data_IF_181165355399
#
_entry.id   IF_181165355399
#
_cell.length_a   1.000
_cell.length_b   1.000
_cell.length_c   1.000
_cell.angle_alpha   90.00
_cell.angle_beta   90.00
_cell.angle_gamma   90.00
#
_symmetry.space_group_name_H-M   'P 1'
#
loop_
_entity.id
_entity.type
_entity.pdbx_description
1 polymer ?
#
# COMPACT_ATOMS: atom_id res chain seq x y z
N UNK A 1 23.62 -56.62 25.84
CA UNK A 1 22.74 -57.56 24.26
C UNK A 1 21.39 -57.35 24.57
N UNK A 2 20.31 -57.62 24.99
CA UNK A 2 19.00 -57.33 24.75
C UNK A 2 18.51 -56.18 25.09
N UNK A 3 18.78 -54.91 26.08
CA UNK A 3 18.79 -54.04 26.51
C UNK A 3 18.94 -52.56 25.31
N UNK A 4 20.03 -52.95 24.53
CA UNK A 4 20.95 -52.36 23.18
C UNK A 4 19.58 -52.00 22.02
N UNK A 5 19.26 -53.47 22.14
CA UNK A 5 18.27 -53.99 21.19
C UNK A 5 16.91 -53.39 21.11
N UNK A 6 16.84 -53.40 22.36
CA UNK A 6 15.38 -52.37 23.34
C UNK A 6 15.38 -51.31 22.19
N UNK A 7 16.39 -50.59 22.76
CA UNK A 7 16.57 -48.90 22.95
C UNK A 7 16.20 -48.64 21.10
N UNK A 8 17.17 -49.72 20.35
CA UNK A 8 17.16 -49.17 19.35
C UNK A 8 15.99 -49.51 18.37
N UNK A 9 14.69 -49.91 19.28
CA UNK A 9 14.36 -50.77 18.39
C UNK A 9 12.70 -49.50 19.05
N UNK A 10 13.05 -49.14 20.15
CA UNK A 10 12.10 -47.66 20.56
C UNK A 10 12.69 -46.36 19.65
N UNK A 11 14.04 -46.17 19.36
CA UNK A 11 14.62 -44.93 18.58
C UNK A 11 13.37 -45.56 17.64
N UNK A 12 13.91 -46.54 16.42
CA UNK A 12 13.33 -46.51 15.25
C UNK A 12 11.53 -46.56 15.48
N UNK A 13 10.87 -46.58 16.75
CA UNK A 13 9.82 -46.04 16.52
C UNK A 13 9.42 -44.75 16.97
N UNK A 14 10.03 -44.09 17.50
CA UNK A 14 10.20 -42.63 17.82
C UNK A 14 10.64 -41.99 16.43
N UNK A 15 11.34 -42.50 15.44
CA UNK A 15 11.72 -41.82 13.83
C UNK A 15 10.41 -42.16 13.45
N UNK A 16 9.33 -42.99 13.30
CA UNK A 16 8.21 -43.44 12.41
C UNK A 16 7.30 -42.53 12.69
N UNK A 17 7.26 -42.48 14.13
CA UNK A 17 6.11 -41.53 15.27
C UNK A 17 6.40 -39.86 14.44
N UNK A 18 7.64 -39.46 14.66
CA UNK A 18 7.82 -38.32 13.90
C UNK A 18 7.75 -37.41 12.41
N UNK A 19 8.07 -39.04 11.95
CA UNK A 19 7.94 -39.36 10.41
C UNK A 19 6.69 -38.90 9.74
N UNK A 20 5.20 -39.62 10.68
CA UNK A 20 4.02 -39.55 11.06
C UNK A 20 3.07 -38.03 11.16
N UNK A 21 3.90 -37.75 12.34
CA UNK A 21 3.22 -36.25 12.40
C UNK A 21 4.04 -35.18 11.53
N UNK A 22 4.58 -35.36 10.90
CA UNK A 22 5.62 -34.30 9.71
C UNK A 22 3.89 -34.45 8.20
N UNK A 23 4.26 -36.01 7.98
CA UNK A 23 3.14 -36.14 7.35
C UNK A 23 1.90 -35.59 7.60
N UNK A 24 0.99 -35.27 8.97
CA UNK A 24 -0.40 -34.72 9.01
C UNK A 24 -0.16 -33.14 8.74
N UNK A 25 1.00 -32.81 9.45
CA UNK A 25 0.88 -31.67 9.60
C UNK A 25 1.09 -30.97 8.03
N UNK A 26 2.14 -31.76 7.01
CA UNK A 26 1.95 -31.41 5.31
C UNK A 26 0.24 -31.86 4.81
N UNK A 27 -0.22 -32.29 5.54
CA UNK A 27 -1.63 -32.73 4.98
C UNK A 27 -2.34 -31.59 5.55
N UNK A 28 -2.51 -31.32 6.51
CA UNK A 28 -3.11 -29.84 7.12
C UNK A 28 -2.83 -28.83 6.07
N UNK A 29 -1.40 -28.29 5.91
CA UNK A 29 -0.91 -27.65 4.86
C UNK A 29 -1.80 -27.35 3.51
N UNK A 30 -1.48 -28.52 3.14
CA UNK A 30 -2.72 -28.71 1.83
C UNK A 30 -3.91 -28.93 1.90
N UNK A 31 -4.83 -29.05 3.31
CA UNK A 31 -5.88 -28.77 3.55
C UNK A 31 -6.68 -26.81 3.25
N UNK A 32 -5.67 -26.75 3.79
CA UNK A 32 -6.18 -25.59 4.42
C UNK A 32 -5.71 -24.64 2.67
N UNK A 33 -4.29 -24.81 2.25
CA UNK A 33 -4.47 -24.13 0.90
C UNK A 33 -5.40 -24.38 -0.04
N UNK A 34 -5.75 -25.78 -0.07
CA UNK A 34 -6.94 -25.94 -0.84
C UNK A 34 -8.35 -25.00 -0.52
N UNK A 35 -8.71 -24.96 0.75
CA UNK A 35 -9.49 -24.03 1.21
C UNK A 35 -9.33 -22.74 0.73
N UNK A 36 -8.42 -21.98 0.74
CA UNK A 36 -8.18 -20.54 0.27
C UNK A 36 -8.32 -20.68 -1.29
N UNK A 37 -7.69 -21.75 -1.84
CA UNK A 37 -8.05 -21.69 -3.46
C UNK A 37 -9.60 -21.91 -3.59
N UNK A 38 -10.57 -22.60 -2.67
CA UNK A 38 -11.93 -22.78 -3.19
C UNK A 38 -12.75 -21.54 -3.03
N UNK A 39 -12.16 -20.60 -2.15
CA UNK A 39 -12.43 -19.34 -1.71
C UNK A 39 -12.20 -17.92 -2.99
N UNK A 40 -10.95 -18.52 -3.47
CA UNK A 40 -10.59 -17.74 -4.16
C UNK A 40 -11.15 -18.10 -5.59
N UNK A 41 -11.54 -19.14 -6.14
CA UNK A 41 -12.48 -19.39 -7.14
C UNK A 41 -13.99 -19.16 -6.43
N UNK A 42 -14.62 -18.97 -5.78
CA UNK A 42 -15.75 -18.04 -4.96
C UNK A 42 -15.77 -16.98 -5.47
N UNK A 43 -14.49 -16.40 -4.81
CA UNK A 43 -14.80 -14.86 -5.44
C UNK A 43 -14.55 -14.39 -6.97
N UNK A 44 -13.72 -15.29 -7.80
CA UNK A 44 -13.86 -14.99 -9.15
C UNK A 44 -15.25 -15.61 -9.56
N UNK A 45 -15.74 -16.63 -9.50
CA UNK A 45 -17.44 -17.02 -9.69
C UNK A 45 -18.23 -15.74 -9.58
N UNK A 46 -18.02 -15.05 -8.45
CA UNK A 46 -19.28 -13.92 -7.77
C UNK A 46 -18.83 -12.82 -8.96
N UNK A 47 -17.63 -12.21 -9.18
CA UNK A 47 -17.51 -10.91 -9.97
C UNK A 47 -17.69 -11.28 -11.46
N UNK A 48 -17.06 -12.47 -11.91
CA UNK A 48 -18.24 -13.18 -12.99
C UNK A 48 -19.46 -12.77 -13.42
N UNK A 49 -19.97 -13.03 -12.42
CA UNK A 49 -21.78 -13.64 -12.11
C UNK A 49 -22.55 -11.94 -11.90
N UNK A 50 -21.72 -11.24 -11.14
CA UNK A 50 -22.12 -9.66 -10.84
C UNK A 50 -21.78 -9.12 -12.41
N UNK A 51 -20.57 -9.45 -12.94
CA UNK A 51 -20.89 -8.70 -14.26
C UNK A 51 -21.67 -8.85 -15.28
N UNK A 52 -22.35 -9.72 -15.32
CA UNK A 52 -23.50 -10.47 -16.18
C UNK A 52 -24.83 -9.85 -16.13
N UNK A 53 -25.21 -9.41 -14.89
CA UNK A 53 -26.52 -9.31 -14.36
C UNK A 53 -26.19 -7.67 -14.33
N UNK A 54 -25.33 -6.67 -14.22
CA UNK A 54 -25.41 -5.45 -14.07
C UNK A 54 -25.50 -4.99 -15.42
N UNK A 55 -25.01 -5.44 -17.14
CA UNK A 55 -24.86 -5.39 -18.35
C UNK A 55 -26.17 -5.21 -18.92
N UNK A 56 -27.15 -5.69 -17.88
CA UNK A 56 -28.46 -5.45 -18.36
C UNK A 56 -29.62 -4.61 -17.99
N UNK A 57 -28.63 -3.40 -17.03
CA UNK A 57 -29.69 -2.66 -16.68
C UNK A 57 -29.67 -1.02 -16.86
N UNK A 58 -28.11 -0.61 -17.13
CA UNK A 58 -27.72 0.67 -17.03
C UNK A 58 -26.89 1.43 -17.88
N UNK A 59 -27.58 1.24 -19.27
CA UNK A 59 -26.42 2.13 -20.11
C UNK A 59 -26.74 3.65 -20.37
N UNK A 60 -27.87 4.23 -19.92
CA UNK A 60 -28.41 5.40 -19.40
C UNK A 60 -28.00 6.54 -18.06
N UNK A 61 -27.94 5.85 -16.58
CA UNK A 61 -27.88 6.16 -15.26
C UNK A 61 -26.37 6.60 -15.15
N UNK A 62 -25.38 5.27 -15.63
CA UNK A 62 -24.44 5.32 -15.67
C UNK A 62 -23.88 6.80 -15.98
N UNK A 63 -23.75 6.92 -17.57
CA UNK A 63 -23.26 8.33 -17.94
C UNK A 63 -23.27 9.52 -17.39
N UNK A 64 -24.59 9.28 -16.43
CA UNK A 64 -24.91 10.82 -15.45
C UNK A 64 -23.93 10.64 -15.03
N UNK A 65 -24.12 9.55 -13.66
CA UNK A 65 -23.00 9.55 -13.05
C UNK A 65 -21.23 9.48 -12.86
N UNK A 66 -21.20 9.18 -13.69
CA UNK A 66 -19.51 9.27 -14.79
C UNK A 66 -19.32 10.48 -14.67
N UNK A 67 -20.16 11.46 -15.40
CA UNK A 67 -20.26 12.99 -15.44
C UNK A 67 -19.78 13.85 -14.43
N UNK A 68 -20.89 13.55 -13.33
CA UNK A 68 -21.00 13.99 -12.42
C UNK A 68 -19.48 13.60 -11.21
N UNK A 69 -19.23 12.41 -11.25
CA UNK A 69 -17.65 12.17 -10.67
C UNK A 69 -16.40 12.94 -11.09
N UNK A 70 -16.73 13.08 -12.97
CA UNK A 70 -15.09 13.82 -13.41
C UNK A 70 -15.65 15.54 -12.92
N UNK A 71 -17.08 15.93 -12.91
CA UNK A 71 -16.88 17.28 -12.21
C UNK A 71 -16.80 17.70 -10.90
N UNK A 72 -16.35 16.46 -10.04
CA UNK A 72 -16.28 16.71 -8.42
C UNK A 72 -15.08 16.39 -8.91
N UNK A 73 -14.28 15.26 -9.50
CA UNK A 73 -12.85 15.02 -9.64
C UNK A 73 -12.02 16.44 -10.46
N UNK A 74 -12.23 17.14 -11.21
CA UNK A 74 -12.03 18.59 -11.90
C UNK A 74 -11.91 19.53 -10.79
N UNK A 75 -12.86 19.71 -9.97
CA UNK A 75 -12.88 21.02 -8.96
C UNK A 75 -12.19 20.50 -7.98
N UNK A 76 -11.80 19.39 -7.21
CA UNK A 76 -11.10 19.12 -6.34
C UNK A 76 -9.78 19.53 -6.71
N UNK A 77 -9.16 18.67 -7.95
CA UNK A 77 -8.10 19.63 -8.10
C UNK A 77 -7.59 20.82 -8.64
N UNK A 78 -8.49 21.43 -9.56
CA UNK A 78 -8.53 23.02 -9.51
C UNK A 78 -8.49 23.45 -8.08
N UNK A 79 -9.01 23.09 -6.71
CA UNK A 79 -8.68 23.36 -5.34
C UNK A 79 -7.37 23.34 -4.82
N UNK A 80 -6.73 21.88 -5.26
CA UNK A 80 -5.61 21.52 -4.68
C UNK A 80 -4.16 22.15 -5.53
N UNK A 81 -4.34 22.90 -6.74
CA UNK A 81 -3.68 23.43 -7.52
C UNK A 81 -3.62 24.98 -7.52
N UNK A 82 -4.42 25.55 -7.04
CA UNK A 82 -4.93 26.98 -6.53
C UNK A 82 -4.24 26.77 -5.07
N UNK A 83 -4.59 26.03 -4.21
CA UNK A 83 -3.70 25.99 -3.06
C UNK A 83 -2.37 25.84 -2.82
N UNK A 84 -1.51 24.89 -4.08
CA UNK A 84 -0.19 24.76 -4.25
C UNK A 84 0.33 26.31 -4.94
N UNK A 85 0.05 27.02 -5.48
CA UNK A 85 0.51 28.15 -5.82
C UNK A 85 0.92 28.97 -4.93
N UNK A 86 -0.16 28.58 -3.86
CA UNK A 86 0.34 29.45 -2.12
C UNK A 86 1.73 29.07 -1.56
N UNK A 87 1.94 27.78 -1.92
CA UNK A 87 2.75 27.18 -0.85
C UNK A 87 4.59 27.82 -1.13
N UNK A 88 4.65 28.14 -2.61
CA UNK A 88 5.85 29.07 -3.27
C UNK A 88 6.48 29.54 -2.15
N UNK A 89 5.84 30.26 -1.10
CA UNK A 89 6.13 31.17 0.12
C UNK A 89 6.72 30.64 1.39
N UNK A 90 6.47 28.86 1.35
CA UNK A 90 6.70 28.33 2.42
C UNK A 90 7.72 27.80 2.16
N UNK A 91 8.73 27.61 1.46
CA UNK A 91 9.79 27.25 0.95
C UNK A 91 11.37 28.29 1.62
N UNK A 92 11.19 27.14 2.87
CA UNK A 92 12.37 27.71 3.83
C UNK A 92 14.05 27.51 3.64
N UNK A 93 14.30 28.56 2.83
CA UNK A 93 15.59 28.16 2.29
C UNK A 93 16.85 26.96 2.93
N UNK A 94 16.38 26.49 4.31
CA UNK A 94 17.44 25.88 4.85
C UNK A 94 17.75 24.20 4.74
N UNK A 95 16.29 23.68 4.74
CA UNK A 95 16.75 21.95 4.94
C UNK A 95 16.12 21.03 3.90
N UNK A 96 16.76 21.02 2.77
CA UNK A 96 16.21 19.87 1.61
C UNK A 96 16.34 18.72 2.32
N UNK A 97 15.71 18.00 2.78
CA UNK A 97 15.23 17.00 3.29
C UNK A 97 15.93 15.97 1.95
N UNK A 98 15.42 15.83 1.29
CA UNK A 98 15.57 15.51 -0.30
C UNK A 98 16.87 15.51 -0.45
N UNK A 99 17.23 16.71 -0.69
CA UNK A 99 19.16 16.89 -0.77
C UNK A 99 20.50 16.09 0.04
N UNK A 100 19.47 16.14 1.46
CA UNK A 100 20.34 15.85 2.68
C UNK A 100 20.13 14.17 2.45
N UNK A 101 19.21 13.69 1.99
CA UNK A 101 18.98 12.13 2.22
C UNK A 101 19.19 11.82 0.59
N UNK A 102 19.28 12.37 -0.21
CA UNK A 102 19.92 12.20 -1.37
C UNK A 102 21.74 11.91 -1.68
N UNK A 103 22.57 12.71 -0.83
CA UNK A 103 24.21 12.72 -0.78
C UNK A 103 24.30 11.29 -0.10
N UNK A 104 24.12 10.85 1.01
CA UNK A 104 24.32 10.03 1.85
C UNK A 104 23.91 8.33 1.46
N UNK A 105 22.86 8.59 0.84
CA UNK A 105 21.55 7.39 0.50
C UNK A 105 21.66 6.63 -0.71
N UNK A 106 22.31 5.34 -1.27
CA UNK A 106 21.63 4.74 -2.20
C UNK A 106 20.54 4.91 -2.89
N UNK A 107 19.20 4.64 -1.77
CA UNK A 107 18.04 4.36 -1.77
C UNK A 107 17.34 5.44 -2.49
N UNK A 108 17.86 7.00 -2.83
CA UNK A 108 17.72 8.42 -3.53
C UNK A 108 17.56 7.74 -4.96
N UNK A 109 18.45 7.15 -5.61
CA UNK A 109 18.68 6.98 -7.27
C UNK A 109 17.66 6.78 -7.57
N UNK A 110 17.19 5.06 -6.70
CA UNK A 110 15.89 4.29 -7.40
C UNK A 110 14.72 5.40 -7.11
N UNK A 111 14.70 6.42 -6.33
CA UNK A 111 13.21 6.96 -6.17
C UNK A 111 12.99 8.28 -7.29
N UNK A 112 14.17 9.08 -7.58
CA UNK A 112 13.95 9.56 -8.59
C UNK A 112 14.09 8.97 -10.08
N UNK A 113 14.96 7.92 -10.23
CA UNK A 113 14.04 7.23 -11.44
C UNK A 113 12.55 6.39 -11.50
N UNK A 114 11.51 6.48 -10.38
CA UNK A 114 10.61 5.89 -10.23
C UNK A 114 9.76 6.90 -9.95
N UNK A 115 10.04 8.12 -9.91
CA UNK A 115 9.12 9.14 -10.03
C UNK A 115 9.37 10.04 -11.15
N UNK A 116 10.61 9.56 -12.27
CA UNK A 116 10.66 10.47 -13.97
C UNK A 116 11.35 11.98 -13.21
N UNK A 117 12.24 11.89 -11.97
CA UNK A 117 13.01 13.30 -11.63
C UNK A 117 13.70 14.29 -12.78
N UNK A 118 13.23 15.61 -13.61
CA UNK A 118 13.56 15.83 -14.46
C UNK A 118 13.22 15.40 -15.66
N UNK A 119 12.44 14.59 -15.81
CA UNK A 119 11.47 14.07 -17.21
C UNK A 119 10.35 15.00 -16.92
N UNK A 120 9.38 14.94 -18.39
CA UNK A 120 8.47 15.04 -18.47
C UNK A 120 7.73 13.98 -17.40
N UNK A 121 6.18 14.69 -16.57
CA UNK A 121 5.84 14.17 -15.68
C UNK A 121 4.51 13.22 -16.03
N UNK A 122 4.06 13.39 -17.42
CA UNK A 122 3.04 12.47 -17.98
C UNK A 122 3.54 11.00 -18.31
N UNK A 123 5.31 11.17 -18.65
CA UNK A 123 5.92 9.91 -18.87
C UNK A 123 6.72 9.13 -17.31
N UNK A 124 6.49 9.79 -16.43
CA UNK A 124 6.77 9.61 -14.91
C UNK A 124 6.32 7.87 -14.66
N UNK A 125 7.24 7.10 -14.44
CA UNK A 125 6.35 5.76 -13.96
C UNK A 125 5.48 5.59 -12.99
N UNK A 126 6.04 6.61 -12.04
CA UNK A 126 4.94 6.69 -10.46
C UNK A 126 4.92 8.42 -10.55
N UNK A 127 3.21 8.51 -10.54
CA UNK A 127 2.94 10.09 -10.30
C UNK A 127 2.28 9.92 -8.93
N UNK A 128 2.99 11.01 -7.88
CA UNK A 128 2.08 11.01 -6.37
C UNK A 128 1.34 12.24 -6.68
N UNK A 129 0.11 11.62 -6.00
CA UNK A 129 -1.48 12.22 -6.03
C UNK A 129 -1.18 13.49 -4.36
N UNK A 130 -1.92 14.51 -5.09
CA UNK A 130 -1.97 15.53 -3.80
C UNK A 130 -2.60 15.04 -2.69
N UNK A 131 -2.30 15.22 -1.60
CA UNK A 131 -2.75 14.92 -0.28
C UNK A 131 -4.16 15.60 -0.06
N UNK A 132 -3.85 17.13 -0.69
CA UNK A 132 -5.28 18.32 -0.69
C UNK A 132 -6.34 17.76 -1.56
N UNK A 133 -5.68 17.37 -2.74
CA UNK A 133 -6.71 16.78 -3.25
C UNK A 133 -7.68 15.72 -2.97
N UNK A 134 -6.67 14.41 -2.10
CA UNK A 134 -7.13 13.17 -2.11
C UNK A 134 -8.32 13.61 -0.75
N UNK A 135 -7.84 14.74 0.17
CA UNK A 135 -8.82 15.15 0.87
C UNK A 135 -10.11 15.92 0.67
N UNK A 136 -10.09 16.93 -0.37
CA UNK A 136 -11.05 17.74 -0.76
C UNK A 136 -11.74 16.92 -1.68
N UNK A 137 -11.48 15.57 -2.50
CA UNK A 137 -12.68 14.25 -2.61
C UNK A 137 -13.14 13.64 -1.87
N UNK A 138 -12.01 13.48 -1.09
CA UNK A 138 -13.11 12.68 0.58
C UNK A 138 -14.39 12.99 0.91
N UNK A 139 -13.94 14.61 1.19
CA UNK A 139 -15.10 15.72 1.63
C UNK A 139 -16.05 15.90 0.63
N UNK A 140 -16.19 15.61 -0.39
CA UNK A 140 -17.15 16.00 -1.56
C UNK A 140 -17.78 15.23 -2.11
N UNK A 141 -19.64 15.12 -2.06
CA UNK A 141 -20.65 14.24 -2.54
C UNK A 141 -20.33 13.91 -3.62
N UNK A 142 -20.46 12.07 -3.63
CA UNK A 142 -20.06 11.69 -4.55
C UNK A 142 -18.83 11.55 -5.28
N UNK A 143 -17.93 12.04 -4.22
CA UNK A 143 -16.05 11.61 -4.55
C UNK A 143 -15.86 10.49 -4.16
N UNK A 144 -15.15 10.37 -5.54
CA UNK A 144 -14.69 8.80 -5.71
C UNK A 144 -13.21 8.75 -6.59
N UNK A 145 -12.58 7.76 -5.89
CA UNK A 145 -11.44 7.74 -6.73
C UNK A 145 -11.44 7.33 -7.98
N UNK A 146 -10.76 8.08 -9.08
CA UNK A 146 -10.25 7.67 -10.15
C UNK A 146 -8.65 7.13 -10.77
N UNK A 147 -8.58 6.30 -11.73
CA UNK A 147 -7.67 6.00 -12.27
C UNK A 147 -6.77 7.14 -12.13
N UNK A 148 -5.28 6.82 -12.71
CA UNK A 148 -4.03 7.73 -12.88
C UNK A 148 -4.31 8.72 -14.30
N UNK A 149 -4.48 7.86 -15.44
CA UNK A 149 -5.01 8.58 -16.50
C UNK A 149 -6.28 9.40 -16.94
N UNK A 150 -7.15 9.15 -15.98
CA UNK A 150 -8.25 9.99 -15.74
C UNK A 150 -8.10 11.27 -14.94
N UNK A 151 -7.15 11.05 -14.19
CA UNK A 151 -6.94 12.42 -13.01
C UNK A 151 -6.27 13.56 -14.24
N UNK A 152 -7.02 14.96 -13.38
CA UNK A 152 -6.68 16.07 -14.43
C UNK A 152 -4.97 16.42 -13.27
N UNK A 153 -4.33 17.14 -14.59
CA UNK A 153 -2.72 17.58 -14.06
C UNK A 153 -3.02 18.52 -12.31
N UNK A 154 -4.10 19.14 -12.07
CA UNK A 154 -4.31 19.60 -10.71
C UNK A 154 -4.49 18.68 -9.19
N UNK A 155 -4.47 17.66 -9.68
CA UNK A 155 -4.37 16.12 -8.95
C UNK A 155 -3.28 15.94 -8.09
N UNK A 156 -2.20 16.42 -8.77
CA UNK A 156 -0.70 15.84 -9.03
C UNK A 156 0.18 16.35 -8.34
N UNK A 157 0.81 15.82 -7.61
CA UNK A 157 1.79 16.76 -6.89
C UNK A 157 2.96 17.09 -7.19
N UNK A 158 3.20 18.39 -7.51
CA UNK A 158 5.10 18.69 -8.11
C UNK A 158 6.03 18.11 -7.32
N UNK A 159 6.65 16.55 -7.75
CA UNK A 159 7.78 16.38 -7.57
C UNK A 159 8.76 17.51 -7.41
N UNK A 160 9.17 18.30 -8.08
CA UNK A 160 9.92 19.57 -7.89
C UNK A 160 9.51 20.47 -6.32
N UNK A 161 8.56 20.09 -5.89
CA UNK A 161 7.92 20.70 -4.98
C UNK A 161 8.95 20.06 -3.43
N UNK A 162 9.04 18.58 -3.57
CA UNK A 162 9.71 17.50 -2.76
C UNK A 162 10.93 18.23 -2.41
N UNK A 163 11.90 18.41 -3.50
CA UNK A 163 13.15 19.00 -3.45
C UNK A 163 13.64 20.34 -3.01
N UNK A 164 12.26 21.31 -2.67
CA UNK A 164 11.96 22.68 -2.42
C UNK A 164 11.61 22.92 -0.77
N UNK A 165 10.69 21.67 -0.75
CA UNK A 165 10.16 21.95 0.92
C UNK A 165 10.79 20.64 1.62
N UNK A 166 10.56 21.54 3.44
CA UNK A 166 11.46 20.92 4.11
C UNK A 166 10.78 19.57 4.40
N UNK A 167 11.37 19.01 5.98
CA UNK A 167 10.83 17.61 6.21
C UNK A 167 9.88 17.84 6.98
N UNK A 168 8.86 16.15 6.38
CA UNK A 168 7.10 16.09 7.10
C UNK A 168 7.23 16.11 8.85
N UNK A 169 6.08 16.44 9.12
CA UNK A 169 6.03 16.49 10.91
C UNK A 169 6.43 15.54 11.69
N UNK A 170 6.99 14.27 11.07
CA UNK A 170 7.50 12.96 11.52
C UNK A 170 9.14 13.04 11.36
N UNK A 171 9.52 12.56 12.39
CA UNK A 171 10.91 13.05 12.55
C UNK A 171 11.72 12.05 11.12
N UNK A 172 12.48 13.35 10.37
CA UNK A 172 13.45 12.56 9.33
C UNK A 172 12.71 12.35 8.19
N UNK A 173 11.68 12.78 8.08
CA UNK A 173 10.98 12.30 7.03
C UNK A 173 10.44 13.54 5.64
N UNK A 174 10.43 12.66 4.43
CA UNK A 174 9.58 13.20 3.17
C UNK A 174 8.52 13.33 3.12
N UNK A 175 8.14 14.47 2.67
CA UNK A 175 6.68 15.10 2.34
C UNK A 175 6.20 14.11 1.21
N UNK A 176 6.16 12.72 1.73
CA UNK A 176 5.40 11.72 0.37
C UNK A 176 4.93 10.70 1.91
N UNK A 177 3.73 9.87 1.12
CA UNK A 177 2.64 9.04 2.05
C UNK A 177 2.65 7.76 1.32
N UNK A 178 3.14 6.93 1.46
CA UNK A 178 2.83 5.11 0.93
C UNK A 178 1.40 5.26 1.44
N UNK A 179 0.63 4.66 0.15
CA UNK A 179 -0.80 4.07 0.83
C UNK A 179 -1.07 2.42 0.38
N UNK A 180 -1.10 1.26 1.00
CA UNK A 180 -1.50 -0.11 0.87
C UNK A 180 -3.39 -0.07 1.03
N UNK A 181 -3.68 -0.04 0.41
CA UNK A 181 -5.57 -0.51 0.89
C UNK A 181 -6.00 -1.49 0.21
N UNK A 182 -6.86 -2.36 0.78
CA UNK A 182 -7.90 -2.83 -0.20
C UNK A 182 -8.72 -3.05 -1.45
N UNK A 183 -8.85 -4.04 -2.43
CA UNK A 183 -9.58 -3.81 -3.11
C UNK A 183 -10.66 -4.52 -3.24
N UNK A 184 -12.12 -3.37 -2.79
CA UNK A 184 -13.35 -4.07 -3.07
C UNK A 184 -13.95 -4.43 -3.83
N UNK A 185 -13.78 -4.16 -5.15
CA UNK A 185 -14.34 -5.20 -6.63
C UNK A 185 -13.35 -5.08 -7.65
N UNK A 186 -13.71 -6.40 -8.25
CA UNK A 186 -12.50 -6.36 -9.32
C UNK A 186 -12.61 -5.37 -10.32
N UNK A 187 -13.19 -4.75 -10.84
CA UNK A 187 -13.68 -3.75 -11.68
C UNK A 187 -12.74 -1.99 -10.49
N UNK A 188 -12.90 -1.69 -9.46
CA UNK A 188 -12.92 -0.65 -8.76
C UNK A 188 -12.34 -1.47 -7.44
N UNK A 189 -11.30 0.24 -7.16
CA UNK A 189 -10.90 -0.47 -5.55
C UNK A 189 -11.70 0.04 -4.40
N UNK A 190 -12.01 1.20 -4.34
CA UNK A 190 -13.09 1.36 -3.54
C UNK A 190 -14.41 2.39 -4.42
N UNK A 191 -15.28 1.00 -4.79
CA UNK A 191 -16.44 1.51 -5.56
C UNK A 191 -17.59 2.40 -4.93
N UNK A 192 -17.68 2.45 -3.39
CA UNK A 192 -18.51 3.61 -2.64
C UNK A 192 -17.58 4.95 -1.98
N UNK A 193 -16.55 4.82 -2.46
CA UNK A 193 -15.68 5.86 -1.81
C UNK A 193 -15.72 5.80 -0.15
N UNK A 194 -15.62 4.60 -0.06
CA UNK A 194 -15.47 4.28 1.73
C UNK A 194 -13.99 4.69 2.39
N UNK A 195 -13.26 3.72 1.62
CA UNK A 195 -12.04 3.54 2.00
C UNK A 195 -11.09 4.86 1.97
N UNK A 196 -11.88 5.90 0.63
CA UNK A 196 -11.31 7.17 0.22
C UNK A 196 -11.21 8.09 1.50
N UNK A 197 -12.73 8.17 1.88
CA UNK A 197 -13.29 8.97 2.88
C UNK A 197 -12.66 8.85 4.43
N UNK A 198 -12.46 7.56 4.74
CA UNK A 198 -11.55 7.01 5.66
C UNK A 198 -9.95 7.02 5.66
N UNK A 199 -8.96 7.29 4.41
CA UNK A 199 -8.22 7.70 4.21
C UNK A 199 -8.10 9.40 4.30
N UNK A 200 -9.19 10.07 3.79
CA UNK A 200 -9.04 11.18 3.45
C UNK A 200 -9.01 12.25 4.76
N UNK A 201 -9.45 11.30 5.66
CA UNK A 201 -9.22 11.81 7.49
C UNK A 201 -8.03 11.69 7.94
N UNK A 202 -7.41 10.66 7.58
CA UNK A 202 -5.92 10.59 8.06
C UNK A 202 -4.90 11.80 7.89
N UNK A 203 -5.32 11.87 6.49
CA UNK A 203 -4.44 12.77 5.24
C UNK A 203 -4.73 14.19 5.25
N UNK A 204 -5.94 14.51 6.32
CA UNK A 204 -6.39 15.51 6.85
C UNK A 204 -5.55 15.81 7.95
N UNK A 205 -5.04 15.46 8.76
CA UNK A 205 -4.14 15.39 9.91
C UNK A 205 -2.80 15.94 9.40
N UNK A 206 -2.10 14.82 8.43
CA UNK A 206 -0.93 15.36 7.95
C UNK A 206 -0.57 16.81 7.42
N UNK A 207 -2.00 17.06 6.15
CA UNK A 207 -2.14 18.19 5.70
C UNK A 207 -2.10 19.52 6.88
N UNK A 208 -2.74 19.77 7.91
CA UNK A 208 -3.35 20.89 9.05
C UNK A 208 -2.13 20.89 9.75
N UNK A 209 -1.36 19.88 9.91
CA UNK A 209 -0.01 19.93 10.97
C UNK A 209 0.69 20.53 10.59
N UNK A 210 1.56 20.43 9.37
CA UNK A 210 2.56 20.75 8.77
C UNK A 210 2.25 22.19 7.58
N UNK A 211 1.46 22.44 7.44
CA UNK A 211 1.61 23.76 6.46
C UNK A 211 2.06 23.50 5.36
N UNK A 212 1.04 22.74 4.03
CA UNK A 212 1.62 22.26 3.33
C UNK A 212 0.85 21.45 2.75
N UNK A 213 1.55 20.54 1.46
CA UNK A 213 0.38 19.15 0.74
C UNK A 213 1.65 18.06 1.03
N UNK A 214 0.81 16.45 1.01
CA UNK A 214 2.23 15.49 0.69
C UNK A 214 1.55 15.13 -0.03
N UNK A 215 2.68 14.64 -1.57
CA UNK A 215 2.74 13.42 -2.38
C UNK A 215 2.10 12.07 -1.67
N UNK A 216 0.85 11.45 -2.15
CA UNK A 216 1.04 10.15 -1.86
C UNK A 216 0.92 9.48 -3.37
N UNK A 217 1.60 8.73 -2.94
CA UNK A 217 1.85 7.03 -3.33
C UNK A 217 0.08 5.95 -3.72
N UNK A 218 -0.27 6.10 -3.80
CA UNK A 218 -1.78 5.63 -3.88
C UNK A 218 -2.10 5.02 -5.34
N UNK A 219 -1.61 3.34 -5.64
CA UNK A 219 -1.33 2.90 -6.96
C UNK A 219 -2.59 2.83 -7.76
N UNK A 220 -3.30 2.91 -7.53
CA UNK A 220 -5.09 2.99 -8.45
C UNK A 220 -4.63 4.27 -9.37
N UNK A 221 -4.45 5.23 -8.31
CA UNK A 221 -4.31 5.96 -9.12
C UNK A 221 -3.06 6.82 -9.09
N UNK A 222 -1.82 6.58 -8.92
CA UNK A 222 -0.54 6.37 -9.15
C UNK A 222 0.43 6.19 -10.21
N UNK A 223 -0.12 4.80 -10.78
CA UNK A 223 0.38 4.07 -11.56
C UNK A 223 -0.67 3.87 -12.93
N UNK A 224 -0.52 4.04 -14.30
CA UNK A 224 -0.88 3.29 -14.97
C UNK A 224 -1.51 2.35 -15.65
N UNK A 225 -2.39 1.43 -15.87
CA UNK A 225 -2.87 0.30 -15.84
C UNK A 225 -2.26 -0.46 -16.91
N UNK A 226 -1.44 -1.35 -16.99
CA UNK A 226 -0.81 -1.96 -18.22
C UNK A 226 -1.40 -2.22 -19.26
N UNK A 227 -2.80 -1.77 -19.55
CA UNK A 227 -3.60 -1.57 -20.85
C UNK A 227 -3.11 -0.83 -21.91
N UNK A 228 -2.48 0.67 -21.40
CA UNK A 228 -2.18 1.59 -21.65
C UNK A 228 -0.73 1.84 -22.33
N UNK A 229 0.22 1.14 -21.52
CA UNK A 229 1.69 1.43 -21.70
C UNK A 229 2.46 0.64 -20.61
N UNK A 230 2.35 -1.03 -21.08
CA UNK A 230 3.07 -1.85 -20.37
C UNK A 230 4.64 -1.83 -19.85
N UNK A 231 5.29 -0.99 -20.56
CA UNK A 231 6.72 -0.52 -20.35
C UNK A 231 6.88 0.52 -18.71
N UNK A 232 6.08 0.92 -18.95
CA UNK A 232 5.45 2.44 -17.55
C UNK A 232 5.38 1.32 -16.68
N UNK A 233 4.30 0.35 -17.15
CA UNK A 233 4.11 -0.29 -15.31
C UNK A 233 4.40 -1.24 -15.20
N UNK A 234 5.40 -1.85 -15.92
CA UNK A 234 6.76 -2.70 -15.32
C UNK A 234 8.20 -1.49 -14.51
N UNK A 235 8.15 -0.88 -15.21
CA UNK A 235 8.93 0.03 -14.44
C UNK A 235 8.28 1.06 -13.28
N UNK A 236 7.39 0.85 -13.01
CA UNK A 236 6.82 1.34 -12.16
C UNK A 236 6.66 0.51 -10.65
N UNK A 237 6.48 -0.94 -11.12
CA UNK A 237 6.21 -1.93 -10.53
C UNK A 237 7.95 -1.98 -9.70
N UNK A 238 9.21 -1.67 -10.48
CA UNK A 238 9.88 -1.60 -10.03
C UNK A 238 10.65 -0.44 -8.46
N UNK A 239 9.69 0.39 -8.98
CA UNK A 239 9.74 1.86 -8.19
C UNK A 239 9.20 1.58 -6.97
N UNK A 240 8.13 0.78 -6.66
CA UNK A 240 7.17 0.53 -5.72
C UNK A 240 7.79 -0.35 -4.24
N UNK A 241 8.82 -0.86 -4.78
CA UNK A 241 9.84 -1.47 -3.65
C UNK A 241 10.22 -0.56 -3.45
N UNK A 242 10.84 0.11 -3.62
CA UNK A 242 11.63 1.25 -3.24
C UNK A 242 11.14 2.62 -2.40
N UNK A 243 9.77 2.91 -2.78
CA UNK A 243 8.90 3.62 -2.32
C UNK A 243 8.57 3.14 -0.93
N UNK A 244 7.39 2.06 -1.01
CA UNK A 244 7.19 1.50 0.07
C UNK A 244 8.31 1.03 1.28
N UNK A 245 9.70 0.74 0.67
CA UNK A 245 10.64 0.21 1.39
C UNK A 245 11.76 1.66 1.89
N UNK A 246 11.68 2.45 1.66
CA UNK A 246 12.11 3.61 1.96
C UNK A 246 12.04 4.50 3.32
N UNK A 247 12.84 4.34 4.26
CA UNK A 247 12.75 4.67 6.00
C UNK A 247 12.36 5.91 5.99
N UNK A 248 12.36 7.18 5.46
CA UNK A 248 11.56 8.62 5.14
C UNK A 248 10.77 8.32 4.75
N UNK A 249 9.74 7.54 4.17
CA UNK A 249 8.45 7.21 3.77
C UNK A 249 7.22 6.64 4.51
N UNK A 250 6.60 7.05 5.27
CA UNK A 250 5.96 7.02 6.24
C UNK A 250 4.66 6.06 4.88
N UNK A 251 4.21 5.02 5.80
CA UNK A 251 2.96 3.76 5.11
C UNK A 251 1.91 3.68 5.67
N UNK A 252 0.82 4.41 4.92
CA UNK A 252 -0.46 3.96 5.92
C UNK A 252 -1.45 2.80 4.95
N UNK A 253 -1.29 1.26 6.05
CA UNK A 253 -1.85 0.41 6.02
C UNK A 253 -3.36 0.53 6.07
N UNK A 254 -4.28 -0.14 5.38
CA UNK A 254 -5.41 -0.52 5.71
C UNK A 254 -5.93 -1.94 5.60
N UNK A 255 -4.69 -2.73 6.52
CA UNK A 255 -4.54 -4.09 6.65
C UNK A 255 -6.65 -4.71 6.56
N UNK A 256 -7.12 -4.23 7.10
CA UNK A 256 -9.13 -4.76 7.56
C UNK A 256 -9.67 -3.58 7.69
N UNK A 257 -10.57 -3.81 6.97
CA UNK A 257 -12.22 -2.89 6.60
C UNK A 257 -12.46 -2.36 8.31
N UNK A 258 -12.17 -1.08 8.31
CA UNK A 258 -13.02 -0.67 9.95
C UNK A 258 -14.26 -0.99 10.63
N UNK A 259 -14.63 -1.15 11.69
CA UNK A 259 -15.84 -1.95 11.94
C UNK A 259 -16.96 -1.04 11.57
N UNK A 260 -16.60 0.17 11.69
CA UNK A 260 -17.68 1.45 11.26
C UNK A 260 -18.11 1.28 9.58
N UNK A 261 -17.45 0.42 8.97
CA UNK A 261 -17.64 0.52 7.70
C UNK A 261 -18.53 -1.08 7.26
N UNK A 262 -20.10 -0.32 6.54
CA UNK A 262 -20.70 -1.22 5.85
C UNK A 262 -20.22 -2.17 4.71
N UNK A 263 -19.65 -3.10 4.53
CA UNK A 263 -18.91 -3.86 3.55
C UNK A 263 -19.94 -4.80 2.68
N UNK A 264 -21.42 -4.60 3.64
CA UNK A 264 -22.13 -6.12 3.26
C UNK A 264 -22.15 -6.04 1.82
N UNK A 265 -21.97 -5.17 0.66
CA UNK A 265 -21.89 -5.27 -0.71
C UNK A 265 -20.89 -4.94 -1.83
N UNK A 266 -19.73 -5.03 -1.01
CA UNK A 266 -18.23 -5.22 -1.03
C UNK A 266 -17.64 -6.55 -1.06
N UNK A 267 -17.46 -6.99 -1.97
CA UNK A 267 -16.56 -8.24 -2.39
C UNK A 267 -15.57 -8.81 -1.16
N UNK A 268 -15.87 -8.67 -0.08
CA UNK A 268 -14.72 -8.28 1.50
C UNK A 268 -13.70 -9.65 1.41
N UNK A 269 -12.66 -9.60 1.10
CA UNK A 269 -11.64 -10.61 0.49
C UNK A 269 -10.32 -9.66 0.33
N UNK A 270 -10.73 -8.55 1.07
CA UNK A 270 -10.49 -6.88 0.32
C UNK A 270 -8.47 -7.18 0.76
N UNK A 271 -7.86 -7.67 2.08
CA UNK A 271 -6.76 -7.04 2.04
C UNK A 271 -5.57 -8.58 2.32
N UNK A 272 -5.88 -9.56 2.85
CA UNK A 272 -5.26 -10.11 3.54
C UNK A 272 -4.99 -11.57 2.05
N UNK A 273 -5.63 -11.29 1.21
CA UNK A 273 -5.87 -12.23 -0.08
C UNK A 273 -5.45 -11.88 -1.21
N UNK A 274 -4.98 -10.81 -1.44
CA UNK A 274 -4.39 -9.87 -2.43
C UNK A 274 -2.91 -10.05 -2.51
N UNK A 275 -2.60 -10.16 -3.69
CA UNK A 275 -0.65 -10.67 -3.31
C UNK A 275 -0.38 -9.18 -3.05
N UNK A 276 -0.78 -7.92 -3.83
CA UNK A 276 -0.28 -6.75 -3.83
C UNK A 276 -0.10 -6.05 -2.46
N UNK A 277 -1.25 -6.56 -1.72
CA UNK A 277 -1.24 -5.84 0.03
C UNK A 277 -0.40 -6.33 0.95
N UNK A 278 -0.06 -7.70 0.80
CA UNK A 278 0.63 -8.74 1.05
C UNK A 278 2.81 -8.43 1.06
N UNK A 279 2.80 -7.94 -0.60
CA UNK A 279 3.99 -6.95 -1.14
C UNK A 279 4.37 -5.79 0.12
N UNK A 280 3.45 -4.84 -0.44
CA UNK A 280 3.43 -3.78 -0.14
C UNK A 280 3.24 -3.99 1.78
N UNK A 281 2.49 -4.43 2.50
CA UNK A 281 3.22 -4.96 3.94
C UNK A 281 4.78 -5.26 4.19
N UNK A 282 4.66 -6.47 3.43
CA UNK A 282 6.00 -7.00 3.92
C UNK A 282 7.06 -6.30 3.65
N UNK A 283 7.16 -5.36 2.27
CA UNK A 283 8.39 -4.11 2.13
C UNK A 283 8.24 -3.54 3.03
N UNK A 284 7.03 -2.63 3.57
CA UNK A 284 7.17 -1.44 4.63
C UNK A 284 7.32 -1.88 5.76
N UNK A 285 7.02 -3.16 6.52
CA UNK A 285 7.80 -3.55 7.59
C UNK A 285 9.21 -4.54 8.08
N UNK A 286 9.71 -4.63 6.53
CA UNK A 286 11.17 -4.99 6.66
C UNK A 286 11.93 -3.94 7.57
N UNK A 287 12.42 -2.98 7.19
CA UNK A 287 13.43 -2.21 7.75
C UNK A 287 12.78 -0.94 8.44
N UNK A 288 11.47 -0.64 8.44
CA UNK A 288 10.98 0.49 8.82
C UNK A 288 10.67 0.77 10.39
N UNK A 289 11.40 1.42 11.50
CA UNK A 289 10.36 1.62 12.71
C UNK A 289 8.95 1.80 12.70
N UNK A 290 8.43 1.20 13.91
CA UNK A 290 6.95 1.06 13.86
C UNK A 290 6.09 2.49 13.91
N UNK A 291 6.74 3.57 13.98
CA UNK A 291 6.23 4.68 14.10
C UNK A 291 5.63 5.51 12.22
N UNK A 292 6.80 4.43 11.44
CA UNK A 292 6.72 4.80 10.00
C UNK A 292 5.60 3.95 9.36
N UNK A 293 4.88 3.19 10.35
CA UNK A 293 3.92 2.04 9.26
C UNK A 293 2.53 2.60 10.37
N UNK A 294 1.43 3.31 9.62
CA UNK A 294 0.35 3.48 10.18
C UNK A 294 -0.65 2.41 9.60
N UNK A 295 -1.35 1.70 10.68
CA UNK A 295 -2.55 1.01 10.96
C UNK A 295 -3.56 1.50 11.33
N UNK A 296 -4.22 2.31 9.84
CA UNK A 296 -4.72 2.92 9.83
C UNK A 296 -6.39 2.04 10.09
N UNK A 297 -6.92 1.29 9.89
CA UNK A 297 -7.65 -0.01 10.10
C UNK A 297 -7.98 0.35 11.79
N UNK A 298 -6.70 0.84 12.74
CA UNK A 298 -7.09 1.09 13.94
C UNK A 298 -7.40 2.26 14.53
N UNK A 299 -7.69 3.31 13.46
CA UNK A 299 -8.01 4.92 14.07
C UNK A 299 -9.71 4.48 14.21
N UNK A 300 -10.21 5.79 15.15
CA UNK A 300 -11.08 5.64 15.56
C UNK A 300 -12.10 6.97 15.18
N UNK A 301 -12.46 6.97 14.07
CA UNK A 301 -13.33 8.06 13.49
C UNK A 301 -14.35 9.19 14.59
N UNK A 302 -13.94 9.55 15.48
CA UNK A 302 -14.75 10.29 16.19
C UNK A 302 -15.99 11.33 15.57
N UNK A 303 -15.93 11.47 14.03
CA UNK A 303 -16.52 12.56 13.58
C UNK A 303 -16.43 13.71 13.71
N UNK A 304 -16.92 14.70 12.81
CA UNK A 304 -16.43 16.08 13.39
C UNK A 304 -16.00 16.79 11.77
N UNK A 305 -16.01 18.19 11.37
CA UNK A 305 -15.47 19.34 10.97
C UNK A 305 -13.70 19.31 10.97
N UNK A 306 -13.12 19.40 12.28
CA UNK A 306 -11.61 19.37 11.97
C UNK A 306 -11.10 18.19 12.04
N UNK A 307 -9.72 18.34 11.57
CA UNK A 307 -8.79 17.46 11.01
C UNK A 307 -8.38 16.67 12.44
N UNK A 308 -7.77 15.25 12.91
CA UNK A 308 -8.29 14.68 13.69
C UNK A 308 -6.16 15.23 14.13
N UNK A 309 -5.66 15.32 15.48
CA UNK A 309 -4.28 15.79 15.70
C UNK A 309 -3.25 14.52 14.90
N UNK A 310 -2.18 14.83 14.45
CA UNK A 310 -1.56 13.61 14.02
C UNK A 310 -0.69 13.15 15.04
N UNK A 311 0.02 13.55 16.03
CA UNK A 311 0.78 12.80 16.72
C UNK A 311 0.24 11.83 17.45
N UNK A 312 -1.25 12.02 18.38
CA UNK A 312 -2.01 11.02 18.94
C UNK A 312 -2.47 9.91 17.80
N UNK A 313 -2.77 10.53 16.59
CA UNK A 313 -3.14 9.49 15.85
C UNK A 313 -2.46 8.38 15.15
N UNK A 314 -1.19 8.93 14.97
CA UNK A 314 0.62 7.80 14.60
C UNK A 314 0.16 7.39 15.88
N UNK A 315 0.43 7.77 17.87
CA UNK A 315 0.43 6.75 18.26
C UNK A 315 -0.58 5.72 18.15
N UNK A 316 -1.86 6.19 18.32
CA UNK A 316 -2.93 4.96 18.43
C UNK A 316 -2.98 4.06 17.65
N UNK A 317 -2.73 4.39 15.50
CA UNK A 317 -2.46 3.59 15.08
C UNK A 317 -1.40 2.50 14.32
N UNK A 318 -0.04 2.88 15.15
CA UNK A 318 0.95 2.17 15.09
C UNK A 318 0.94 0.71 14.81
N UNK A 319 1.43 0.28 13.73
CA UNK A 319 1.30 -1.17 13.01
C UNK A 319 2.74 -2.09 13.98
N UNK A 320 2.26 -2.96 14.10
CA UNK A 320 2.75 -3.96 15.02
C UNK A 320 3.76 -4.63 13.56
N UNK A 321 5.35 -4.32 13.74
CA UNK A 321 6.29 -5.12 13.10
C UNK A 321 6.08 -6.84 12.71
N UNK A 322 5.66 -7.71 12.20
CA UNK A 322 6.13 -8.91 11.90
C UNK A 322 7.68 -9.38 11.56
N UNK A 323 7.91 -10.54 12.05
CA UNK A 323 9.16 -10.94 11.61
C UNK A 323 9.42 -11.24 9.88
N UNK A 324 10.09 -10.48 9.52
CA UNK A 324 10.53 -10.40 8.13
C UNK A 324 10.49 -12.05 6.98
N UNK A 325 9.78 -11.89 6.49
CA UNK A 325 9.66 -13.29 5.30
C UNK A 325 11.06 -13.12 4.67
N UNK A 326 11.40 -14.55 5.04
CA UNK A 326 12.98 -14.98 3.77
C UNK A 326 12.40 -14.92 2.50
N UNK A 327 12.80 -14.00 1.64
CA UNK A 327 12.65 -13.98 -0.13
C UNK A 327 11.70 -15.51 -0.42
N UNK A 328 12.45 -16.86 0.06
CA UNK A 328 11.79 -17.88 -0.88
C UNK A 328 10.22 -18.11 0.25
N UNK A 329 10.09 -18.08 1.29
CA UNK A 329 8.82 -17.74 1.98
C UNK A 329 7.93 -17.05 1.88
N UNK A 330 7.94 -15.45 1.22
CA UNK A 330 7.49 -14.54 0.61
C UNK A 330 6.84 -15.12 -0.71
N UNK A 331 7.77 -15.54 -1.59
CA UNK A 331 7.52 -16.35 -2.94
C UNK A 331 6.71 -17.40 -2.50
N UNK A 332 6.82 -18.02 -1.86
CA UNK A 332 5.42 -18.98 -1.23
C UNK A 332 4.08 -18.49 -0.43
N UNK A 333 4.40 -17.54 0.27
CA UNK A 333 3.22 -17.10 0.65
C UNK A 333 2.17 -15.94 -0.37
N UNK A 334 3.12 -15.68 -1.46
CA UNK A 334 2.42 -15.13 -3.10
C UNK A 334 1.94 -16.06 -3.58
N UNK A 335 2.17 -17.51 -3.81
CA UNK A 335 1.39 -18.38 -4.56
C UNK A 335 -0.18 -18.72 -3.67
N UNK A 336 0.00 -18.49 -2.37
CA UNK A 336 -1.32 -18.53 -1.81
C UNK A 336 -1.89 -17.53 -2.12
N UNK A 337 -2.14 -16.38 -3.20
CA UNK A 337 -2.52 -15.06 -2.91
C UNK A 337 -3.55 -14.77 -4.57
N UNK A 338 -4.63 -14.30 -4.49
CA UNK A 338 -5.19 -13.87 -5.23
C UNK A 338 -4.57 -12.67 -6.54
N UNK A 339 -4.35 -12.32 -7.61
CA UNK A 339 -3.75 -11.57 -8.62
C UNK A 339 -4.94 -10.89 -9.50
N UNK A 340 -5.22 -9.71 -9.94
CA UNK A 340 -5.72 -9.20 -11.08
C UNK A 340 -5.13 -9.63 -12.54
N UNK A 341 -3.58 -9.17 -12.42
CA UNK A 341 -2.77 -10.07 -13.36
C UNK A 341 -2.02 -11.02 -12.95
N UNK A 342 -2.10 -12.63 -13.22
CA UNK A 342 -1.12 -13.49 -12.33
C UNK A 342 0.30 -13.18 -12.52
N UNK A 343 0.66 -12.68 -14.01
CA UNK A 343 2.01 -12.27 -14.66
C UNK A 343 2.41 -11.07 -13.07
N UNK A 344 1.77 -10.27 -12.47
CA UNK A 344 2.65 -9.60 -11.26
C UNK A 344 3.14 -10.29 -10.25
N UNK A 345 2.74 -11.67 -9.93
CA UNK A 345 3.23 -12.24 -8.81
C UNK A 345 5.11 -12.62 -8.95
N UNK A 346 5.30 -13.16 -10.33
CA UNK A 346 6.97 -13.33 -10.17
C UNK A 346 7.66 -11.61 -10.31
N UNK A 347 6.79 -10.99 -10.89
CA UNK A 347 7.26 -9.43 -10.57
C UNK A 347 7.70 -9.08 -9.13
N UNK A 348 6.87 -9.31 -8.53
CA UNK A 348 6.61 -8.73 -7.07
C UNK A 348 7.21 -9.84 -6.03
N UNK A 349 8.08 -11.19 -6.15
CA UNK A 349 8.88 -11.64 -5.81
C UNK A 349 10.23 -11.43 -5.56
N UNK A 350 10.11 -10.73 -7.46
CA UNK A 350 11.69 -10.88 -7.72
C UNK A 350 11.60 -9.27 -7.08
N UNK A 351 10.96 -8.16 -7.22
CA UNK A 351 11.19 -7.24 -6.19
C UNK A 351 11.64 -7.18 -5.14
N UNK A 352 10.73 -8.10 -4.06
CA UNK A 352 10.65 -8.17 -2.44
C UNK A 352 12.06 -8.94 -2.36
N UNK A 353 12.74 -10.08 -3.23
CA UNK A 353 14.34 -10.81 -3.07
C UNK A 353 15.19 -9.42 -3.34
N UNK A 354 15.04 -8.86 -4.12
CA UNK A 354 15.98 -7.74 -4.70
C UNK A 354 16.00 -6.77 -3.05
N UNK A 355 14.64 -6.14 -3.04
CA UNK A 355 14.55 -5.42 -1.67
C UNK A 355 15.54 -5.95 -0.93
N UNK A 356 14.92 -6.96 -0.11
CA UNK A 356 15.24 -7.74 0.66
C UNK A 356 16.71 -7.83 0.91
N UNK A 357 17.13 -8.48 0.14
CA UNK A 357 19.26 -8.64 -0.48
C UNK A 357 19.67 -7.35 -0.26
N UNK A 358 19.54 -6.38 -0.77
CA UNK A 358 19.81 -4.91 -0.79
C UNK A 358 20.23 -4.33 0.99
N UNK A 359 18.65 -4.27 1.56
CA UNK A 359 18.74 -3.62 2.78
C UNK A 359 18.30 -4.22 3.96
N UNK A 360 18.71 -5.53 3.88
CA UNK A 360 18.86 -6.30 5.27
C UNK A 360 20.48 -6.71 5.47
N UNK A 361 21.29 -6.79 4.28
CA UNK A 361 23.11 -6.57 4.90
C UNK A 361 23.17 -5.47 6.03
N UNK A 362 22.65 -4.32 5.68
CA UNK A 362 23.35 -2.83 6.56
C UNK A 362 22.23 -2.93 7.89
N UNK A 363 21.19 -4.00 8.13
CA UNK A 363 20.56 -3.77 9.14
C UNK A 363 21.80 -4.69 10.29
N UNK A 364 21.88 -3.87 11.74
CA UNK A 364 22.81 -3.98 13.02
C UNK A 364 21.29 -4.63 14.16
N UNK A 365 20.47 -4.44 14.06
CA UNK A 365 18.73 -4.91 14.74
C UNK A 365 17.99 -4.75 14.10
N UNK A 366 16.75 -5.26 13.91
CA UNK A 366 15.57 -5.41 14.19
C UNK A 366 14.66 -4.89 15.02
N UNK A 367 13.73 -3.72 14.63
CA UNK A 367 12.54 -3.34 15.56
C UNK A 367 11.59 -4.23 15.37
N UNK A 368 11.01 -5.02 16.59
CA UNK A 368 9.64 -5.60 16.89
C UNK A 368 8.97 -5.28 18.21
N UNK A 369 7.68 -4.59 17.91
CA UNK A 369 6.74 -4.27 19.26
C UNK A 369 7.26 -3.49 20.23
N UNK A 370 7.93 -2.41 19.84
CA UNK A 370 9.45 -1.57 20.45
C UNK A 370 10.61 -2.34 21.48
N UNK A 371 10.75 -3.10 21.29
CA UNK A 371 11.91 -3.92 21.63
C UNK A 371 12.87 -4.46 20.48
N UNK A 372 14.06 -3.77 20.88
CA UNK A 372 15.35 -4.45 19.36
C UNK A 372 15.64 -5.82 20.08
N UNK A 373 15.58 -6.33 18.85
CA UNK A 373 16.27 -7.70 18.72
C UNK A 373 17.61 -7.22 17.93
N UNK A 374 18.71 -7.44 18.47
CA UNK A 374 19.99 -7.22 18.15
C UNK A 374 21.00 -9.07 17.88
N UNK A 375 21.87 -8.73 17.12
CA UNK A 375 22.62 -10.03 17.36
C UNK A 375 23.44 -10.36 18.67
#
# INVERSE_FOLDING_TARGET
MNEESRFVNEESRFVNEESRFVNEESRFVNEESRFVNEESRFVVNIVEHEGELEVKAQDADESSIFEEVAAVVQECAEQAAAAAEGDADYADAKMKAWLELTEEDEGVRTLDEALGVGGEPSEAPIRLVDARFLVALAKAEGGRLVGRDALPEGAFFDVSRLQRESYGSLENTLRVLAVSMPRLSGEHPDPTGVLLRRLGRVLDSFVEDDGGSYGVLLPYCSVSPPAGDGERYERALHGLASIYGYTAIPVLLLPALPADVDASGAASAAYAVLGWSLFESCVARLVKPPTMVIDVSKFEDEGGEEAPFLEPLVESCRALNTPPLLPAAFAAALRARAFVRDADREVLAAAYEAFFNAAFPSLDALLYDGEWVGR
#
